data_IF_723369336387
#
_entry.id   IF_723369336387
#
_cell.length_a   1.000
_cell.length_b   1.000
_cell.length_c   1.000
_cell.angle_alpha   90.00
_cell.angle_beta   90.00
_cell.angle_gamma   90.00
#
_symmetry.space_group_name_H-M   'P 1'
#
loop_
_entity.id
_entity.type
_entity.pdbx_description
1 polymer ?
#
# COMPACT_ATOMS: atom_id res chain seq x y z
N UNK A 1 -25.20 2.92 67.69
CA UNK A 1 -24.11 3.55 67.05
C UNK A 1 -22.69 2.58 66.43
N UNK A 2 -22.70 1.25 66.98
CA UNK A 2 -21.71 0.27 66.17
C UNK A 2 -21.84 -0.38 65.16
N UNK A 3 -23.44 -0.02 64.75
CA UNK A 3 -23.66 -1.15 63.83
C UNK A 3 -23.44 -0.72 62.10
N UNK A 4 -24.06 0.90 62.46
CA UNK A 4 -23.88 2.27 61.00
C UNK A 4 -22.28 1.95 60.16
N UNK A 5 -21.71 1.98 61.60
CA UNK A 5 -19.98 1.92 61.36
C UNK A 5 -19.46 1.08 60.36
N UNK A 6 -19.88 -0.47 60.92
CA UNK A 6 -19.77 -1.96 60.38
C UNK A 6 -20.23 -1.85 59.01
N UNK A 7 -21.17 -1.53 58.85
CA UNK A 7 -21.75 -1.71 57.45
C UNK A 7 -21.42 -0.20 56.70
N UNK A 8 -20.84 0.44 56.61
CA UNK A 8 -20.52 1.53 56.25
C UNK A 8 -18.94 0.82 55.98
N UNK A 9 -18.31 0.46 56.66
CA UNK A 9 -16.95 -0.16 56.31
C UNK A 9 -16.83 -1.73 55.05
N UNK A 10 -18.04 -2.29 55.79
CA UNK A 10 -17.87 -3.51 54.61
C UNK A 10 -18.35 -3.20 53.30
N UNK A 11 -19.31 -2.01 52.71
CA UNK A 11 -19.74 -0.87 52.07
C UNK A 11 -18.61 -0.57 51.37
N UNK A 12 -17.60 0.54 52.14
CA UNK A 12 -16.55 0.61 51.23
C UNK A 12 -15.24 -0.30 50.89
N UNK A 13 -15.02 -1.61 51.79
CA UNK A 13 -14.37 -2.38 51.52
C UNK A 13 -14.90 -2.83 50.32
N UNK A 14 -16.28 -3.34 49.56
CA UNK A 14 -16.92 -3.97 48.65
C UNK A 14 -16.48 -2.80 47.42
N UNK A 15 -16.77 -1.78 47.86
CA UNK A 15 -16.59 -0.83 46.64
C UNK A 15 -14.82 -0.25 46.29
N UNK A 16 -13.98 -0.79 47.38
CA UNK A 16 -12.68 -0.86 46.92
C UNK A 16 -12.03 -1.98 46.41
N UNK A 17 -12.77 -2.91 46.16
CA UNK A 17 -12.10 -4.39 45.78
C UNK A 17 -13.01 -4.22 44.31
N UNK A 18 -13.98 -3.43 44.05
CA UNK A 18 -14.91 -3.32 42.38
C UNK A 18 -13.96 -2.43 42.21
N UNK A 19 -13.44 -1.20 42.58
CA UNK A 19 -12.23 -0.27 41.75
C UNK A 19 -10.85 -0.81 41.52
N UNK A 20 -10.54 -2.10 42.75
CA UNK A 20 -9.09 -2.69 42.52
C UNK A 20 -9.21 -3.78 41.04
N UNK A 21 -10.49 -4.48 41.63
CA UNK A 21 -10.83 -5.44 40.58
C UNK A 21 -10.91 -4.95 38.96
N UNK A 22 -11.75 -3.49 38.88
CA UNK A 22 -12.21 -3.01 37.67
C UNK A 22 -10.60 -2.56 37.44
N UNK A 23 -9.61 -1.77 37.96
CA UNK A 23 -8.40 -1.17 37.67
C UNK A 23 -7.55 -2.20 37.50
N UNK A 24 -7.71 -3.76 37.68
CA UNK A 24 -6.65 -4.75 37.43
C UNK A 24 -7.65 -5.29 35.62
N UNK A 25 -9.01 -4.99 36.10
CA UNK A 25 -9.49 -5.78 34.54
C UNK A 25 -8.79 -4.51 33.19
N UNK A 26 -9.36 -3.12 33.64
CA UNK A 26 -8.58 -2.16 33.16
C UNK A 26 -7.23 -2.17 32.37
N UNK A 27 -6.63 -2.45 33.13
CA UNK A 27 -4.75 -2.35 32.90
C UNK A 27 -4.61 -4.31 32.34
N UNK A 28 -5.17 -5.06 32.40
CA UNK A 28 -5.22 -6.29 31.47
C UNK A 28 -6.06 -6.25 30.13
N UNK A 29 -6.83 -5.45 30.10
CA UNK A 29 -7.41 -4.94 28.50
C UNK A 29 -6.86 -3.33 28.27
N UNK A 30 -5.93 -2.87 28.48
CA UNK A 30 -5.30 -2.02 28.28
C UNK A 30 -4.86 -2.43 27.22
N UNK A 31 -5.75 -2.32 25.45
CA UNK A 31 -5.91 -2.57 24.52
C UNK A 31 -3.73 -1.65 24.11
N UNK A 32 -2.80 -2.72 23.96
CA UNK A 32 -1.82 -1.91 22.90
C UNK A 32 -2.44 -1.92 21.87
N UNK A 33 -2.54 -0.60 21.15
CA UNK A 33 -3.09 -0.63 20.04
C UNK A 33 -2.68 -1.44 19.34
N UNK A 34 -2.69 -1.80 18.34
CA UNK A 34 -1.26 -3.07 17.51
C UNK A 34 -1.53 -1.89 15.91
N UNK A 35 -0.68 -2.05 15.28
CA UNK A 35 -0.21 -1.27 14.16
C UNK A 35 0.11 -1.98 13.30
N UNK A 36 0.34 -1.49 12.42
CA UNK A 36 0.87 -2.39 10.59
C UNK A 36 2.11 -2.39 11.09
N UNK A 37 3.16 -1.95 11.40
CA UNK A 37 4.20 -1.96 12.39
C UNK A 37 4.45 -3.16 12.73
N UNK A 38 3.42 -3.86 14.10
CA UNK A 38 3.67 -4.56 14.81
C UNK A 38 3.31 -6.17 14.20
N UNK A 39 3.11 -6.20 12.29
CA UNK A 39 2.86 -7.64 11.29
C UNK A 39 4.41 -7.63 11.48
N UNK A 40 4.66 -9.10 11.81
CA UNK A 40 6.15 -10.14 11.45
C UNK A 40 6.19 -11.12 10.18
N UNK A 41 4.51 -11.71 10.00
CA UNK A 41 4.09 -12.76 9.39
C UNK A 41 3.12 -12.46 8.93
N UNK A 42 2.52 -12.55 7.40
CA UNK A 42 1.05 -13.12 6.84
C UNK A 42 0.92 -14.72 6.23
N UNK A 43 -0.09 -14.89 6.56
CA UNK A 43 -0.33 -16.05 6.33
C UNK A 43 -1.17 -16.11 5.23
N UNK A 44 -1.11 -17.07 4.32
CA UNK A 44 -1.73 -16.39 2.85
C UNK A 44 -2.77 -17.67 2.85
N UNK A 45 -4.12 -17.82 2.05
CA UNK A 45 -4.69 -18.92 1.85
C UNK A 45 -5.25 -18.22 0.15
N UNK A 46 -5.29 -18.89 -1.11
CA UNK A 46 -5.90 -18.06 -2.19
C UNK A 46 -6.29 -19.10 -2.77
N UNK A 47 -7.83 -18.77 -2.60
CA UNK A 47 -8.70 -19.89 -3.20
C UNK A 47 -8.83 -19.58 -5.16
N UNK A 48 -7.68 -20.14 -5.79
CA UNK A 48 -8.57 -20.13 -7.32
C UNK A 48 -9.33 -21.10 -7.31
N UNK A 49 -10.78 -20.93 -8.01
CA UNK A 49 -12.04 -21.87 -8.06
C UNK A 49 -11.51 -22.17 -9.40
N UNK A 50 -11.39 -23.12 -9.92
CA UNK A 50 -10.87 -23.98 -11.45
C UNK A 50 -11.75 -23.60 -12.06
N UNK A 51 -11.64 -22.16 -13.34
CA UNK A 51 -12.96 -22.54 -14.07
C UNK A 51 -13.55 -20.81 -14.27
N UNK A 52 -13.02 -20.50 -12.93
CA UNK A 52 -13.91 -19.08 -12.54
C UNK A 52 -12.89 -18.09 -13.12
N UNK A 53 -12.92 -16.54 -13.70
CA UNK A 53 -12.58 -15.72 -13.77
C UNK A 53 -12.02 -14.72 -12.52
N UNK A 54 -11.82 -15.60 -11.49
CA UNK A 54 -11.98 -14.78 -10.42
C UNK A 54 -11.58 -15.38 -9.12
N UNK A 55 -10.49 -14.63 -8.38
CA UNK A 55 -9.40 -15.19 -7.66
C UNK A 55 -9.80 -14.43 -5.99
N UNK A 56 -10.11 -15.28 -5.20
CA UNK A 56 -10.59 -14.88 -3.72
C UNK A 56 -9.31 -15.52 -2.28
N UNK A 57 -8.63 -14.43 -2.43
CA UNK A 57 -7.37 -14.25 -1.72
C UNK A 57 -7.80 -14.02 0.03
N UNK A 58 -7.42 -14.60 0.79
CA UNK A 58 -7.18 -14.51 1.95
C UNK A 58 -5.94 -14.64 3.00
N UNK A 59 -5.83 -13.71 3.68
CA UNK A 59 -4.38 -13.05 5.08
C UNK A 59 -5.07 -12.89 6.15
N UNK A 60 -4.33 -13.72 6.86
CA UNK A 60 -4.29 -13.42 8.41
C UNK A 60 -2.85 -12.89 8.58
N UNK A 61 -2.97 -11.53 9.56
CA UNK A 61 -1.71 -10.14 9.76
C UNK A 61 -1.40 -11.17 11.24
N UNK A 62 -0.34 -11.68 11.70
CA UNK A 62 0.82 -11.95 13.16
C UNK A 62 1.40 -11.21 13.24
N UNK A 63 1.74 -10.95 14.46
CA UNK A 63 2.73 -10.38 15.35
C UNK A 63 3.94 -11.49 15.63
N UNK A 64 4.86 -10.89 16.03
CA UNK A 64 6.32 -11.75 16.29
C UNK A 64 6.12 -12.95 17.35
N UNK A 65 4.49 -12.89 18.08
CA UNK A 65 3.99 -14.04 19.13
C UNK A 65 3.25 -14.85 18.09
N UNK A 66 3.09 -14.67 17.01
CA UNK A 66 2.12 -15.17 16.41
C UNK A 66 0.90 -14.79 16.98
N UNK A 67 0.64 -14.11 17.46
CA UNK A 67 -1.00 -13.53 17.83
C UNK A 67 -1.29 -12.57 16.73
N UNK A 68 -2.23 -12.46 16.30
CA UNK A 68 -3.27 -12.19 15.60
C UNK A 68 -2.86 -10.20 16.03
N UNK A 69 -2.56 -9.69 14.67
CA UNK A 69 -2.72 -8.14 14.63
C UNK A 69 -4.08 -7.72 14.33
N UNK A 70 -4.66 -6.91 15.04
CA UNK A 70 -6.12 -6.35 15.41
C UNK A 70 -5.94 -5.06 14.58
N UNK A 71 -7.18 -4.47 14.46
CA UNK A 71 -7.48 -2.92 13.96
C UNK A 71 -6.79 -1.97 13.33
N UNK A 72 -6.55 -2.36 12.58
CA UNK A 72 -5.30 -1.83 11.64
C UNK A 72 -6.34 -1.94 10.19
N UNK A 73 -7.49 -2.49 9.99
CA UNK A 73 -7.95 -2.27 8.81
C UNK A 73 -8.34 -1.27 7.85
N UNK A 74 -8.49 -0.30 8.45
CA UNK A 74 -8.32 1.21 7.85
C UNK A 74 -7.04 1.66 6.74
N UNK A 75 -6.03 1.21 7.84
CA UNK A 75 -4.94 1.54 7.36
C UNK A 75 -4.25 0.74 5.87
N UNK A 76 -4.73 -0.63 5.73
CA UNK A 76 -3.96 -1.70 4.95
C UNK A 76 -4.73 -1.02 3.46
N UNK A 77 -4.18 -1.48 2.38
CA UNK A 77 -4.36 -1.52 0.87
C UNK A 77 -4.03 -2.47 0.42
N UNK A 78 -4.38 -3.35 -0.59
CA UNK A 78 -3.70 -4.38 -1.43
C UNK A 78 -3.69 -3.64 -2.63
N UNK A 79 -2.80 -4.26 -3.57
CA UNK A 79 -2.58 -3.81 -5.01
C UNK A 79 -2.25 -5.30 -5.41
N UNK A 80 -2.92 -5.57 -6.65
CA UNK A 80 -2.88 -6.60 -7.86
C UNK A 80 -1.92 -6.35 -8.63
N UNK A 81 -1.09 -7.01 -8.86
CA UNK A 81 -0.76 -7.05 -10.54
C UNK A 81 -0.13 -7.78 -11.30
N UNK A 82 -0.89 -7.72 -12.81
CA UNK A 82 -0.59 -9.15 -13.89
C UNK A 82 0.86 -9.26 -13.63
N UNK A 83 1.43 -10.30 -13.91
CA UNK A 83 2.82 -10.99 -14.20
C UNK A 83 3.46 -10.59 -15.98
N UNK A 84 2.80 -9.38 -16.13
CA UNK A 84 3.27 -8.82 -17.40
C UNK A 84 3.24 -7.12 -17.37
N UNK A 85 3.07 -6.85 -15.58
CA UNK A 85 2.41 -5.81 -15.23
C UNK A 85 2.02 -4.74 -16.05
N UNK A 86 1.02 -5.31 -17.44
CA UNK A 86 0.31 -4.27 -18.01
C UNK A 86 -1.39 -3.77 -17.17
N UNK A 87 -1.74 -4.19 -15.85
CA UNK A 87 -2.92 -4.08 -14.95
C UNK A 87 -1.87 -3.70 -14.00
N UNK A 88 -2.84 -3.06 -12.61
CA UNK A 88 -2.37 -2.51 -11.81
C UNK A 88 -4.19 -2.29 -10.95
N UNK A 89 -4.11 -3.08 -9.87
CA UNK A 89 -5.34 -2.51 -8.75
C UNK A 89 -5.09 -2.33 -7.93
N UNK A 90 -5.22 -1.48 -7.40
CA UNK A 90 -5.40 -0.99 -5.48
C UNK A 90 -7.30 -1.40 -5.01
N UNK A 91 -6.89 -2.06 -3.84
CA UNK A 91 -8.27 -2.55 -3.41
C UNK A 91 -8.06 -2.06 -2.01
N UNK A 92 -9.13 -2.14 -1.37
CA UNK A 92 -9.22 -2.02 0.70
C UNK A 92 -9.85 -3.65 0.91
N UNK A 93 -8.87 -4.64 1.07
CA UNK A 93 -9.30 -5.77 1.89
C UNK A 93 -10.63 -5.54 3.04
N UNK A 94 -11.24 -6.48 2.79
CA UNK A 94 -12.21 -6.70 3.66
C UNK A 94 -12.12 -7.68 5.17
N UNK A 95 -12.48 -7.12 6.28
CA UNK A 95 -12.17 -7.76 7.19
C UNK A 95 -13.14 -8.90 7.04
N UNK A 96 -12.44 -10.12 7.65
CA UNK A 96 -13.01 -11.01 7.95
C UNK A 96 -13.15 -11.72 9.00
N UNK A 97 -12.33 -11.28 9.53
CA UNK A 97 -12.60 -11.80 11.50
C UNK A 97 -11.36 -12.33 11.99
N UNK A 98 -11.41 -12.53 13.39
CA UNK A 98 -9.96 -13.42 13.84
C UNK A 98 -8.16 -12.99 13.10
N UNK A 99 -7.83 -11.29 13.04
CA UNK A 99 -7.07 -10.78 12.22
C UNK A 99 -7.12 -11.49 11.01
N UNK A 100 -8.29 -11.64 10.16
CA UNK A 100 -8.04 -12.13 8.73
C UNK A 100 -8.83 -11.10 8.09
N UNK A 101 -8.22 -11.31 6.75
CA UNK A 101 -8.86 -10.25 5.34
C UNK A 101 -9.13 -10.70 4.16
N UNK A 102 -9.69 -10.58 3.51
CA UNK A 102 -10.55 -11.18 2.33
C UNK A 102 -10.69 -10.23 1.13
N UNK A 103 -9.55 -10.36 0.06
CA UNK A 103 -9.64 -9.51 -1.21
C UNK A 103 -10.15 -10.36 -2.48
N UNK A 104 -11.13 -10.31 -3.40
CA UNK A 104 -11.77 -10.36 -4.17
C UNK A 104 -11.04 -9.85 -5.60
N UNK A 105 -10.67 -10.66 -6.38
CA UNK A 105 -10.03 -9.22 -7.69
C UNK A 105 -10.39 -10.44 -9.34
N UNK A 106 -11.03 -9.84 -10.34
CA UNK A 106 -11.07 -10.88 -11.29
C UNK A 106 -9.62 -11.25 -12.28
N UNK A 107 -9.69 -12.46 -12.24
CA UNK A 107 -8.04 -13.06 -13.09
C UNK A 107 -8.69 -13.37 -14.72
N UNK A 108 -7.37 -13.21 -15.34
CA UNK A 108 -7.66 -14.06 -16.26
C UNK A 108 -6.99 -15.56 -16.14
N UNK A 109 -7.73 -16.34 -16.67
CA UNK A 109 -7.09 -17.57 -17.01
C UNK A 109 -5.43 -17.50 -17.27
N UNK A 110 -5.03 -18.66 -16.96
CA UNK A 110 -3.33 -18.89 -17.48
C UNK A 110 -2.67 -17.80 -16.99
N UNK A 111 -2.88 -16.83 -16.78
CA UNK A 111 -2.30 -15.60 -16.18
C UNK A 111 -1.57 -16.16 -14.70
N UNK A 112 -0.12 -15.07 -14.53
CA UNK A 112 0.30 -15.57 -12.95
C UNK A 112 -0.09 -14.09 -12.35
N UNK A 113 0.09 -13.59 -11.23
CA UNK A 113 -0.23 -12.25 -10.49
C UNK A 113 0.63 -12.36 -9.39
N UNK A 114 0.65 -10.85 -8.94
CA UNK A 114 1.30 -10.98 -7.51
C UNK A 114 0.32 -9.72 -6.46
N UNK A 115 0.34 -9.73 -5.54
CA UNK A 115 -0.28 -9.22 -4.55
C UNK A 115 0.09 -8.28 -3.73
N UNK A 116 0.33 -7.73 -3.59
CA UNK A 116 1.04 -6.54 -2.51
C UNK A 116 0.50 -6.26 -1.33
N UNK A 117 0.96 -5.77 -0.16
CA UNK A 117 0.13 -5.16 0.94
C UNK A 117 0.96 -4.08 1.71
N UNK A 118 0.10 -2.82 1.61
CA UNK A 118 0.89 -1.69 2.28
C UNK A 118 0.06 -0.25 3.20
N UNK A 119 1.30 -0.27 3.60
CA UNK A 119 -0.35 0.69 4.43
C UNK A 119 -0.81 2.46 4.20
N UNK A 120 -1.74 2.57 4.06
CA UNK A 120 -2.44 3.96 3.55
C UNK A 120 -2.33 4.72 4.60
N UNK A 121 -1.24 5.13 5.05
CA UNK A 121 -0.70 6.50 5.79
C UNK A 121 0.90 7.68 5.40
N UNK A 122 1.56 6.54 4.99
CA UNK A 122 2.66 7.81 4.55
C UNK A 122 2.52 8.19 3.35
N UNK A 123 3.15 9.34 3.00
CA UNK A 123 3.64 9.82 1.73
C UNK A 123 4.27 9.42 0.65
N UNK A 124 5.05 8.33 1.16
CA UNK A 124 5.26 6.95 0.15
C UNK A 124 6.01 6.08 1.19
N UNK A 125 5.35 4.83 1.02
CA UNK A 125 5.57 3.57 1.28
C UNK A 125 5.74 2.09 0.88
N UNK A 126 6.74 1.33 0.97
CA UNK A 126 6.98 -0.33 0.62
C UNK A 126 5.87 -1.05 1.00
N UNK A 127 5.83 -2.12 0.21
CA UNK A 127 4.65 -2.95 0.72
C UNK A 127 5.71 -3.88 1.45
N UNK A 128 4.96 -3.96 3.35
CA UNK A 128 5.53 -5.40 4.04
C UNK A 128 5.09 -6.20 3.81
N UNK A 129 4.30 -6.85 2.85
CA UNK A 129 4.27 -8.05 2.53
C UNK A 129 3.73 -8.22 0.85
N UNK A 130 3.82 -9.85 -0.13
CA UNK A 130 2.98 -10.11 -0.79
C UNK A 130 2.94 -11.42 -1.03
N UNK A 131 2.63 -12.04 -1.85
CA UNK A 131 2.15 -13.36 -2.68
C UNK A 131 2.25 -13.31 -4.15
N UNK A 132 2.88 -14.39 -4.90
CA UNK A 132 2.61 -14.74 -5.92
C UNK A 132 1.07 -15.59 -5.93
N UNK A 133 0.56 -15.49 -7.13
CA UNK A 133 -0.71 -16.53 -7.42
C UNK A 133 -1.19 -16.62 -8.64
N UNK A 134 -1.97 -17.18 -8.74
CA UNK A 134 -2.30 -17.52 -10.41
C UNK A 134 -0.99 -19.05 -11.00
N UNK A 135 -1.37 -18.68 -12.64
CA UNK A 135 -0.81 -19.91 -13.11
C UNK A 135 0.73 -19.48 -12.52
N UNK A 136 1.72 -21.13 -12.60
CA UNK A 136 3.26 -20.72 -11.89
C UNK A 136 3.83 -20.17 -12.35
N UNK A 137 4.57 -19.12 -11.69
CA UNK A 137 5.74 -18.36 -12.38
C UNK A 137 6.59 -19.59 -11.43
N UNK A 138 7.08 -20.60 -12.40
CA UNK A 138 8.42 -20.71 -12.19
C UNK A 138 9.35 -20.39 -11.46
N UNK A 139 9.88 -20.55 -10.16
CA UNK A 139 10.53 -19.51 -9.34
C UNK A 139 11.90 -19.61 -9.71
N UNK A 140 12.19 -21.05 -10.42
CA UNK A 140 13.53 -20.98 -11.35
C UNK A 140 13.55 -20.23 -13.03
N UNK A 141 12.39 -19.65 -13.09
CA UNK A 141 12.19 -18.97 -14.68
C UNK A 141 10.91 -17.78 -14.37
N UNK A 142 11.18 -16.84 -12.92
CA UNK A 142 10.55 -15.24 -12.79
C UNK A 142 11.69 -15.00 -13.86
N UNK A 143 11.04 -14.96 -15.42
CA UNK A 143 11.38 -14.06 -16.57
C UNK A 143 10.99 -12.84 -16.24
N UNK A 144 11.97 -12.35 -16.03
CA UNK A 144 12.41 -10.51 -15.78
C UNK A 144 11.32 -9.85 -17.16
N UNK A 145 10.25 -9.30 -16.86
CA UNK A 145 9.37 -8.54 -17.93
C UNK A 145 10.54 -7.63 -18.32
N UNK A 146 10.47 -7.62 -19.69
CA UNK A 146 11.21 -6.92 -20.37
C UNK A 146 10.35 -5.91 -20.92
N UNK A 147 10.73 -4.75 -20.30
CA UNK A 147 9.82 -3.49 -20.48
C UNK A 147 11.06 -2.74 -21.26
N UNK A 148 10.70 -1.98 -22.88
CA UNK A 148 11.54 -0.88 -22.76
C UNK A 148 11.64 0.12 -22.07
N UNK A 149 12.84 0.78 -21.82
CA UNK A 149 12.71 1.68 -20.93
C UNK A 149 12.63 3.04 -21.74
N UNK A 150 11.64 4.54 -20.70
CA UNK A 150 10.86 5.23 -21.98
C UNK A 150 12.10 5.90 -22.46
N UNK A 151 12.59 6.27 -23.54
CA UNK A 151 13.96 7.17 -24.05
C UNK A 151 13.31 8.68 -23.82
N UNK A 152 11.58 8.61 -23.84
CA UNK A 152 11.34 10.17 -23.44
C UNK A 152 10.20 9.89 -22.34
N UNK A 153 10.53 10.62 -21.47
CA UNK A 153 9.92 11.25 -20.53
C UNK A 153 8.37 12.30 -20.15
N UNK A 154 8.49 12.98 -21.58
CA UNK A 154 7.09 13.34 -21.55
C UNK A 154 6.00 12.53 -22.28
N UNK A 155 4.92 12.59 -21.94
CA UNK A 155 4.08 12.10 -22.74
C UNK A 155 2.59 12.90 -22.60
N UNK A 156 2.12 12.62 -23.81
CA UNK A 156 0.61 12.87 -23.89
C UNK A 156 -0.38 12.54 -23.10
N UNK A 157 -1.30 13.35 -22.45
CA UNK A 157 -1.96 12.85 -21.42
C UNK A 157 -3.51 13.60 -21.95
N UNK A 158 -4.47 13.24 -22.42
CA UNK A 158 -5.43 13.89 -22.94
C UNK A 158 -5.20 14.86 -23.84
N UNK A 159 -5.80 15.96 -23.56
CA UNK A 159 -5.33 16.93 -24.53
C UNK A 159 -4.05 17.92 -23.83
N UNK A 160 -3.30 17.35 -22.84
CA UNK A 160 -1.84 17.83 -21.86
C UNK A 160 -0.60 16.85 -22.50
N UNK A 161 0.36 17.78 -22.00
CA UNK A 161 1.09 16.73 -22.33
C UNK A 161 1.91 16.99 -20.92
N UNK A 162 2.23 15.95 -20.07
CA UNK A 162 3.10 15.52 -18.39
C UNK A 162 4.13 14.77 -18.67
N UNK A 163 5.63 15.37 -18.66
CA UNK A 163 6.77 15.11 -18.37
C UNK A 163 7.61 14.49 -17.03
N UNK A 164 8.00 13.69 -16.82
CA UNK A 164 8.38 13.42 -15.47
C UNK A 164 10.02 13.52 -15.79
N UNK A 165 10.27 14.53 -14.75
CA UNK A 165 12.01 14.61 -14.53
C UNK A 165 12.27 13.63 -13.25
N UNK A 166 13.32 13.92 -13.11
CA UNK A 166 14.02 13.19 -12.26
C UNK A 166 15.40 13.57 -12.54
N UNK A 167 16.84 13.46 -11.42
CA UNK A 167 18.02 13.33 -11.03
C UNK A 167 18.42 11.83 -11.30
N UNK A 168 19.56 11.58 -11.21
CA UNK A 168 20.15 9.96 -11.11
C UNK A 168 19.16 9.19 -10.50
N UNK A 169 18.86 7.98 -10.41
CA UNK A 169 18.47 7.39 -9.55
C UNK A 169 18.99 6.13 -9.53
N UNK A 170 19.33 6.09 -7.94
CA UNK A 170 19.93 5.02 -7.25
C UNK A 170 19.22 4.05 -5.96
N UNK A 171 19.76 2.87 -5.72
CA UNK A 171 19.23 2.35 -4.62
C UNK A 171 19.15 2.71 -3.14
N UNK A 172 18.53 2.67 -2.37
CA UNK A 172 18.30 3.09 -1.14
C UNK A 172 18.55 4.87 -1.25
N UNK A 173 19.00 5.63 -2.18
CA UNK A 173 18.77 6.96 -2.04
C UNK A 173 17.51 7.68 -2.27
N UNK A 174 16.93 8.63 -1.55
CA UNK A 174 15.76 9.17 -1.49
C UNK A 174 16.03 10.71 -3.00
N UNK A 175 14.97 10.82 -3.57
CA UNK A 175 15.14 10.75 -5.19
C UNK A 175 13.35 11.89 -4.85
N UNK A 176 13.48 13.00 -5.99
CA UNK A 176 12.45 13.51 -6.23
C UNK A 176 12.05 13.37 -7.19
N UNK A 177 10.54 12.71 -7.32
CA UNK A 177 9.96 12.37 -9.46
C UNK A 177 9.23 13.66 -9.08
N UNK A 178 9.13 14.24 -9.83
CA UNK A 178 8.33 15.81 -10.63
C UNK A 178 7.49 15.38 -11.63
N UNK A 179 6.28 15.69 -11.60
CA UNK A 179 5.39 15.36 -12.32
C UNK A 179 5.10 16.88 -12.86
N UNK A 180 5.67 17.55 -14.19
CA UNK A 180 4.80 19.00 -14.59
C UNK A 180 3.69 18.62 -16.10
N UNK A 181 2.88 19.23 -15.92
CA UNK A 181 1.68 19.39 -16.69
C UNK A 181 1.64 20.82 -17.50
N UNK A 182 1.42 20.49 -18.76
CA UNK A 182 1.49 21.38 -19.94
C UNK A 182 0.19 21.43 -20.05
N UNK A 183 -0.47 22.71 -20.03
CA UNK A 183 -1.47 22.83 -21.08
C UNK A 183 -1.15 24.08 -22.09
N UNK A 184 -2.67 24.29 -23.10
CA UNK A 184 -2.45 25.45 -23.72
C UNK A 184 -2.09 26.75 -23.19
N UNK A 185 -1.46 27.82 -23.85
CA UNK A 185 -1.12 29.03 -23.67
C UNK A 185 -1.88 29.70 -22.46
N UNK A 186 -1.54 30.22 -21.46
CA UNK A 186 -2.49 30.93 -20.86
C UNK A 186 -3.79 30.46 -20.08
N UNK A 187 -3.36 28.60 -19.84
CA UNK A 187 -4.34 28.01 -18.95
C UNK A 187 -3.85 27.68 -18.08
N UNK A 188 -4.31 28.13 -16.74
CA UNK A 188 -3.86 27.04 -15.13
C UNK A 188 -4.09 25.92 -14.95
N UNK A 189 -3.75 24.74 -15.14
CA UNK A 189 -4.40 23.50 -14.59
C UNK A 189 -4.34 23.60 -12.97
N UNK A 190 -5.44 23.00 -12.22
CA UNK A 190 -5.50 22.45 -11.30
C UNK A 190 -5.29 20.91 -11.04
N UNK A 191 -4.54 20.48 -10.08
CA UNK A 191 -3.74 19.18 -9.95
C UNK A 191 -4.23 19.28 -8.84
N UNK A 192 -5.70 18.50 -8.51
CA UNK A 192 -6.41 18.08 -7.64
C UNK A 192 -7.47 17.43 -7.91
N UNK A 193 -8.04 16.44 -7.62
CA UNK A 193 -9.75 15.77 -7.23
C UNK A 193 -10.11 17.14 -6.80
N UNK A 194 -12.05 16.98 -7.27
CA UNK A 194 -12.84 17.98 -5.83
C UNK A 194 -13.46 17.05 -5.61
N UNK A 195 -13.39 16.02 -5.27
CA UNK A 195 -13.87 14.72 -4.30
C UNK A 195 -13.11 14.02 -3.54
N UNK A 196 -11.87 14.35 -3.39
CA UNK A 196 -10.87 14.18 -2.19
C UNK A 196 -10.19 13.02 -2.59
N UNK A 197 -10.27 12.88 -3.74
CA UNK A 197 -9.41 11.45 -4.35
C UNK A 197 -7.62 11.99 -4.31
N UNK A 198 -6.88 11.32 -4.01
CA UNK A 198 -5.32 11.65 -3.98
C UNK A 198 -4.74 11.17 -5.29
N UNK A 199 -3.88 12.29 -5.86
CA UNK A 199 -2.83 11.52 -6.90
C UNK A 199 -2.09 10.30 -6.22
N UNK A 200 -1.92 9.86 -7.12
CA UNK A 200 -0.80 8.17 -6.42
C UNK A 200 -0.10 7.38 -7.76
N UNK A 201 1.10 7.59 -6.98
CA UNK A 201 2.03 6.05 -8.53
C UNK A 201 1.89 5.45 -7.56
N UNK A 202 1.56 4.24 -8.15
CA UNK A 202 1.67 2.50 -7.69
C UNK A 202 3.41 2.08 -8.87
N UNK A 203 4.41 1.51 -7.72
CA UNK A 203 5.87 1.63 -8.41
C UNK A 203 6.00 0.12 -8.75
N UNK A 204 6.19 -0.69 -9.59
CA UNK A 204 6.45 -2.35 -9.40
C UNK A 204 7.88 -2.45 -10.50
N UNK A 205 8.91 -2.58 -9.61
CA UNK A 205 9.75 -3.82 -10.12
C UNK A 205 10.22 -4.47 -11.05
N UNK A 206 10.19 -4.79 -12.35
CA UNK A 206 10.04 -5.90 -13.42
C UNK A 206 10.32 -7.65 -12.95
N UNK A 207 10.20 -7.49 -11.23
CA UNK A 207 10.49 -8.72 -10.93
C UNK A 207 9.52 -9.32 -10.34
N UNK A 208 8.57 -8.17 -9.81
CA UNK A 208 7.65 -8.19 -9.01
C UNK A 208 8.40 -8.59 -7.79
N UNK A 209 9.21 -8.24 -6.99
CA UNK A 209 9.88 -8.50 -5.71
C UNK A 209 9.62 -7.04 -4.43
N UNK A 210 9.25 -5.74 -5.34
CA UNK A 210 9.00 -4.30 -4.27
C UNK A 210 8.20 -3.93 -5.03
N UNK A 211 7.16 -3.12 -4.68
CA UNK A 211 6.09 -2.32 -4.54
C UNK A 211 6.38 -1.12 -3.89
N UNK A 212 5.83 -0.30 -4.53
CA UNK A 212 5.74 1.32 -3.78
C UNK A 212 4.65 2.09 -3.98
N UNK A 213 4.10 2.70 -2.89
CA UNK A 213 3.06 3.35 -2.90
C UNK A 213 3.71 4.85 -3.01
N UNK A 214 2.87 6.05 -3.40
CA UNK A 214 3.45 7.21 -3.35
C UNK A 214 2.12 7.93 -3.38
N UNK A 215 1.86 9.73 -2.48
CA UNK A 215 1.19 10.26 -2.87
C UNK A 215 2.29 11.95 -2.71
N UNK A 216 1.70 13.06 -3.27
CA UNK A 216 2.42 13.86 -3.75
C UNK A 216 3.00 14.34 -2.32
N UNK A 217 4.21 15.34 -2.19
CA UNK A 217 4.42 16.10 -1.19
C UNK A 217 4.53 17.38 -1.54
N UNK A 218 3.98 17.25 -2.26
CA UNK A 218 3.23 19.09 -3.36
C UNK A 218 2.68 18.81 -4.63
N UNK A 219 1.46 20.09 -4.45
CA UNK A 219 0.40 19.95 -5.43
C UNK A 219 -0.09 20.91 -5.98
N UNK A 220 1.16 21.94 -5.74
CA UNK A 220 0.63 23.78 -6.16
C UNK A 220 0.68 23.91 -7.32
N UNK A 221 1.69 23.79 -8.17
CA UNK A 221 2.39 24.21 -9.99
C UNK A 221 2.30 22.98 -10.73
N UNK A 222 3.32 21.68 -9.78
CA UNK A 222 3.57 20.12 -10.01
C UNK A 222 3.14 19.78 -9.02
N UNK A 223 3.28 17.96 -9.45
CA UNK A 223 3.38 16.64 -8.33
C UNK A 223 4.70 16.54 -8.10
N UNK A 224 4.79 16.56 -6.87
CA UNK A 224 6.55 16.15 -6.73
C UNK A 224 6.00 14.74 -6.03
N UNK A 225 7.08 13.46 -5.93
CA UNK A 225 6.89 12.66 -4.73
C UNK A 225 8.42 11.95 -4.17
N UNK A 226 8.61 12.06 -3.45
CA UNK A 226 9.48 11.25 -2.72
C UNK A 226 9.67 10.34 -2.49
N UNK A 227 10.55 9.49 -3.28
CA UNK A 227 10.30 8.09 -3.37
C UNK A 227 12.21 7.82 -3.13
N UNK A 228 12.20 6.12 -2.28
CA UNK A 228 13.14 5.59 -2.03
C UNK A 228 13.08 4.63 -2.91
N UNK A 229 14.04 4.17 -4.14
CA UNK A 229 14.00 2.89 -4.56
C UNK A 229 14.83 2.26 -4.05
N UNK A 230 14.02 0.65 -3.39
CA UNK A 230 15.00 -0.38 -2.56
C UNK A 230 16.36 -1.59 -3.45
N UNK A 231 16.15 -1.52 -4.55
CA UNK A 231 16.63 -2.21 -5.30
C UNK A 231 17.10 -1.37 -6.46
N UNK A 232 18.17 -2.24 -7.62
CA UNK A 232 18.44 -1.41 -8.54
C UNK A 232 17.64 -2.60 -9.61
N UNK A 233 17.26 -2.01 -10.69
CA UNK A 233 16.58 -2.57 -11.60
C UNK A 233 15.14 -1.43 -12.84
N UNK A 234 14.61 -2.06 -13.83
CA UNK A 234 13.58 -1.29 -13.82
C UNK A 234 12.20 -1.68 -13.10
N UNK A 235 11.71 0.08 -12.98
CA UNK A 235 10.88 -0.21 -12.86
C UNK A 235 9.15 0.24 -13.68
N UNK A 236 8.15 -0.12 -13.60
CA UNK A 236 7.27 0.55 -13.72
C UNK A 236 6.38 1.59 -13.16
N UNK A 237 5.99 2.32 -13.56
CA UNK A 237 5.37 3.49 -12.67
C UNK A 237 3.94 3.72 -13.25
N UNK A 238 3.26 3.81 -12.74
CA UNK A 238 1.45 4.12 -13.04
C UNK A 238 1.21 5.22 -12.20
N UNK A 239 0.83 6.26 -12.53
CA UNK A 239 0.55 7.49 -11.84
C UNK A 239 -1.18 7.64 -12.21
N UNK A 240 -1.81 7.72 -11.09
CA UNK A 240 -3.39 8.63 -11.26
C UNK A 240 -2.86 10.30 -10.63
N UNK A 241 -3.61 10.79 -11.94
CA UNK A 241 -3.39 12.23 -11.74
C UNK A 241 -4.81 12.89 -12.23
N UNK A 242 -5.22 13.68 -11.54
CA UNK A 242 -6.66 14.36 -11.23
C UNK A 242 -6.15 15.73 -12.03
N UNK A 243 -6.03 16.08 -13.23
CA UNK A 243 -6.45 17.30 -13.97
C UNK A 243 -7.63 18.20 -14.00
N UNK A 244 -7.55 19.08 -13.75
CA UNK A 244 -9.35 19.95 -13.31
C UNK A 244 -9.96 19.19 -12.70
N UNK A 245 -10.52 18.65 -11.91
CA UNK A 245 -10.85 17.45 -11.64
C UNK A 245 -11.03 16.28 -12.02
N UNK A 246 -10.90 15.87 -13.00
CA UNK A 246 -10.59 14.80 -14.02
C UNK A 246 -9.54 13.58 -13.63
N UNK A 247 -9.78 12.81 -13.24
CA UNK A 247 -8.93 11.45 -13.41
C UNK A 247 -8.11 11.35 -14.53
N UNK A 248 -7.04 10.75 -14.87
CA UNK A 248 -6.27 10.55 -16.06
C UNK A 248 -5.04 9.78 -15.53
N UNK A 249 -4.69 8.56 -16.15
CA UNK A 249 -3.68 7.14 -16.09
C UNK A 249 -2.72 8.03 -16.74
N UNK A 250 -1.75 7.23 -16.53
CA UNK A 250 -0.35 7.55 -17.02
C UNK A 250 0.78 6.85 -16.81
N UNK A 251 1.81 5.85 -17.63
CA UNK A 251 2.60 4.91 -17.26
C UNK A 251 4.31 5.57 -17.82
N UNK A 252 5.08 5.27 -16.83
CA UNK A 252 6.13 5.68 -16.88
C UNK A 252 7.32 4.13 -16.72
N UNK A 253 8.53 4.04 -17.39
CA UNK A 253 9.20 3.25 -17.06
C UNK A 253 10.71 3.42 -17.28
N UNK A 254 11.30 3.47 -16.19
CA UNK A 254 12.83 4.19 -15.49
C UNK A 254 13.80 2.95 -15.13
N UNK A 255 14.93 3.41 -15.00
CA UNK A 255 15.89 2.39 -14.65
C UNK A 255 16.78 3.08 -13.03
N UNK A 256 16.59 2.11 -12.75
CA UNK A 256 17.45 2.55 -11.18
C UNK A 256 18.44 1.90 -11.69
N UNK A 257 19.44 2.34 -11.27
CA UNK A 257 21.38 1.85 -11.52
C UNK A 257 22.07 2.42 -10.31
N UNK A 258 22.83 1.08 -9.73
CA UNK A 258 23.87 1.40 -8.79
C UNK A 258 24.71 2.64 -9.31
N UNK A 259 25.48 3.50 -8.48
CA UNK A 259 26.31 4.33 -8.49
C UNK A 259 27.29 3.33 -9.53
N UNK A 260 28.11 3.75 -10.49
CA UNK A 260 29.27 3.73 -10.99
C UNK A 260 30.56 4.06 -9.69
N UNK A 261 31.10 2.78 -9.03
CA UNK A 261 31.88 2.92 -7.86
C UNK A 261 32.88 4.07 -8.88
N UNK A 262 33.13 4.92 -8.64
CA UNK A 262 34.54 6.21 -8.88
C UNK A 262 35.71 5.49 -8.18
#
# INVERSE_FOLDING_TARGET
MVGDVLKNLVIGLVALLFVVVGGFYIKKYQETTETVSDVQEVKWDVLNRKGNEKADILFQLLNNKNSEVRGVNDQIRAVIVDGQLKHVQQMKPTFAGNGSYKVSSKIAKDEGYTIFLYEDKNKSVQSFAKKDFGKEIDEKNKKKVKFPIDSVLTKKIGEYEVSLLFGALHPNEPVTLTFQFQAKKGEKLKLHSERGEVEALYIVDETRENFLYAIPVDTDEQLQYRITFPAEGTYKIWGDFYINGKKYEKEFIVQVQKRKNS
#
